data_IF_564377142662
#
_entry.id   IF_564377142662
#
_cell.length_a   1.000
_cell.length_b   1.000
_cell.length_c   1.000
_cell.angle_alpha   90.00
_cell.angle_beta   90.00
_cell.angle_gamma   90.00
#
_symmetry.space_group_name_H-M   'P 1'
#
loop_
_entity.id
_entity.type
_entity.pdbx_description
1 polymer ?
#
# COMPACT_ATOMS: atom_id res chain seq x y z
N UNK A 1 -16.55 -13.84 -0.85
CA UNK A 1 -15.16 -12.21 -0.28
C UNK A 1 -15.13 -11.93 -1.69
N UNK A 2 -15.31 -10.72 -1.91
CA UNK A 2 -15.67 -9.49 -2.68
C UNK A 2 -14.25 -9.61 -3.63
N UNK A 3 -14.07 -9.35 -4.85
CA UNK A 3 -12.56 -9.38 -5.25
C UNK A 3 -12.04 -8.01 -4.70
N UNK A 4 -13.04 -7.16 -4.50
CA UNK A 4 -12.36 -5.69 -3.65
C UNK A 4 -11.62 -5.97 -1.97
N UNK A 5 -12.17 -6.91 -1.28
CA UNK A 5 -11.54 -7.64 -0.28
C UNK A 5 -9.99 -8.41 -0.42
N UNK A 6 -10.04 -8.91 -2.02
CA UNK A 6 -8.58 -9.24 -2.01
C UNK A 6 -7.81 -8.71 -2.14
N UNK A 7 -7.79 -7.70 -3.47
CA UNK A 7 -7.67 -6.67 -3.66
C UNK A 7 -6.90 -5.81 -2.05
N UNK A 8 -7.60 -5.41 -1.25
CA UNK A 8 -7.29 -4.95 0.07
C UNK A 8 -6.17 -5.50 0.54
N UNK A 9 -6.36 -7.09 0.70
CA UNK A 9 -5.50 -7.94 1.38
C UNK A 9 -4.29 -7.67 0.73
N UNK A 10 -3.93 -7.67 -0.84
CA UNK A 10 -3.16 -7.82 -1.52
C UNK A 10 -2.09 -6.42 -1.90
N UNK A 11 -2.84 -5.68 -1.63
CA UNK A 11 -2.05 -4.07 -1.32
C UNK A 11 -1.34 -3.75 0.15
N UNK A 12 -2.02 -4.25 1.11
CA UNK A 12 -1.82 -4.28 2.36
C UNK A 12 0.00 -4.92 2.85
N UNK A 13 -0.40 -6.02 1.76
CA UNK A 13 0.77 -7.38 2.06
C UNK A 13 2.08 -6.47 1.24
N UNK A 14 1.56 -5.95 0.07
CA UNK A 14 2.56 -5.34 -0.95
C UNK A 14 3.41 -4.07 -0.05
N UNK A 15 2.48 -3.46 0.69
CA UNK A 15 3.07 -2.04 1.13
C UNK A 15 3.85 -2.77 2.11
N UNK A 16 3.61 -3.66 3.21
CA UNK A 16 4.44 -4.48 4.36
C UNK A 16 5.62 -4.78 3.79
N UNK A 17 5.51 -5.87 3.08
CA UNK A 17 7.00 -6.04 1.73
C UNK A 17 7.72 -5.17 1.97
N UNK A 18 7.00 -3.78 0.97
CA UNK A 18 7.81 -2.91 0.71
C UNK A 18 8.80 -1.96 1.94
N UNK A 19 8.25 -1.52 2.77
CA UNK A 19 8.06 -1.31 3.58
C UNK A 19 9.56 -1.93 5.25
N UNK A 20 9.09 -3.19 5.01
CA UNK A 20 9.98 -3.90 6.12
C UNK A 20 11.06 -4.70 5.59
N UNK A 21 11.07 -4.41 4.08
CA UNK A 21 12.24 -5.44 3.73
C UNK A 21 13.24 -4.21 2.76
N UNK A 22 12.63 -2.87 2.90
CA UNK A 22 13.69 -1.92 2.08
C UNK A 22 13.81 -0.48 2.46
N UNK A 23 13.27 -0.62 3.93
CA UNK A 23 13.67 0.65 4.78
C UNK A 23 15.15 1.11 4.79
N UNK A 24 15.03 2.22 4.70
CA UNK A 24 16.60 2.82 5.38
C UNK A 24 16.64 2.41 6.96
N UNK A 25 18.12 2.34 7.17
CA UNK A 25 18.16 2.05 8.70
C UNK A 25 18.04 3.55 9.41
N UNK A 26 17.50 3.10 10.73
CA UNK A 26 16.94 4.46 11.79
C UNK A 26 15.99 4.45 11.51
N UNK A 27 15.34 4.65 10.57
CA UNK A 27 13.45 4.83 10.22
C UNK A 27 12.72 3.99 11.12
N UNK A 28 12.19 4.78 12.10
CA UNK A 28 11.04 4.09 13.07
C UNK A 28 9.69 3.14 12.05
N UNK A 29 9.59 2.19 12.79
CA UNK A 29 8.02 1.20 11.83
C UNK A 29 6.85 1.88 11.83
N UNK A 30 6.53 2.79 11.71
CA UNK A 30 5.58 3.69 11.57
C UNK A 30 5.35 4.69 12.41
N UNK A 31 4.26 5.94 12.18
CA UNK A 31 2.93 7.04 12.99
C UNK A 31 2.83 7.63 11.50
N UNK A 32 3.36 8.52 11.06
CA UNK A 32 3.06 10.02 10.22
C UNK A 32 4.22 9.80 9.07
N UNK A 33 4.42 8.87 8.43
CA UNK A 33 5.06 9.41 6.78
C UNK A 33 4.23 9.61 5.68
N UNK A 34 4.92 10.92 5.71
CA UNK A 34 3.63 11.81 4.17
C UNK A 34 3.63 10.56 2.90
N UNK A 35 2.79 10.67 2.54
CA UNK A 35 2.60 9.12 1.34
C UNK A 35 3.43 9.79 0.13
N UNK A 36 4.26 10.94 0.15
CA UNK A 36 4.88 11.76 -1.03
C UNK A 36 6.13 11.40 -0.54
N UNK A 37 6.79 11.27 0.90
CA UNK A 37 8.30 11.50 1.17
C UNK A 37 8.75 10.21 1.22
N UNK A 38 8.20 8.86 0.34
CA UNK A 38 8.38 7.48 0.58
C UNK A 38 10.30 7.42 0.30
N UNK A 39 10.78 8.55 -0.66
CA UNK A 39 11.99 8.31 -0.78
C UNK A 39 12.59 8.76 0.01
N UNK A 40 12.57 9.27 1.32
CA UNK A 40 13.36 9.60 2.15
C UNK A 40 13.71 8.17 3.63
N UNK A 41 12.34 7.83 3.21
CA UNK A 41 12.29 6.24 4.43
C UNK A 41 13.07 5.05 3.71
N UNK A 42 12.91 4.70 2.46
CA UNK A 42 12.94 3.46 1.82
C UNK A 42 13.89 3.81 0.68
N UNK A 43 14.65 2.65 0.27
CA UNK A 43 15.41 2.37 -0.57
C UNK A 43 14.31 1.98 -2.34
N UNK A 44 15.05 2.42 -3.06
CA UNK A 44 13.92 2.66 -4.75
C UNK A 44 13.37 1.45 -5.03
N UNK A 45 13.47 -0.09 -4.85
CA UNK A 45 12.62 -1.01 -4.52
C UNK A 45 11.54 -0.84 -3.41
N UNK A 46 11.64 -0.39 -2.16
CA UNK A 46 10.41 -0.21 -1.76
C UNK A 46 9.74 1.13 -2.20
N UNK A 47 10.41 2.12 -2.68
CA UNK A 47 9.40 3.17 -3.23
C UNK A 47 8.38 2.73 -4.14
N UNK A 48 9.21 1.52 -5.05
CA UNK A 48 7.91 1.44 -5.91
C UNK A 48 6.72 0.54 -5.63
N UNK A 49 7.14 -0.71 -4.72
CA UNK A 49 6.40 -1.40 -4.12
C UNK A 49 5.80 -0.58 -2.85
N UNK A 50 5.90 0.84 -2.72
CA UNK A 50 4.84 1.53 -1.63
C UNK A 50 3.97 2.18 -2.87
N UNK A 51 4.33 2.31 -3.96
CA UNK A 51 3.51 3.27 -4.48
C UNK A 51 2.81 2.01 -5.15
N UNK A 52 3.22 1.42 -5.68
CA UNK A 52 1.77 -0.15 -6.18
C UNK A 52 1.26 -0.59 -5.59
N UNK A 53 1.38 -0.93 -4.22
CA UNK A 53 0.67 -1.17 -2.64
C UNK A 53 -0.45 -0.16 -3.05
N UNK A 54 -0.24 1.47 -2.52
CA UNK A 54 -1.13 2.39 -2.72
C UNK A 54 -2.23 2.32 -4.10
N UNK A 55 -1.92 1.97 -5.28
CA UNK A 55 -2.30 1.78 -6.76
C UNK A 55 -3.50 0.99 -6.47
N UNK A 56 -3.00 -0.54 -5.69
CA UNK A 56 -4.09 -1.22 -5.84
C UNK A 56 -5.14 -0.96 -4.69
N UNK A 57 -4.51 -0.69 -3.61
CA UNK A 57 -5.56 0.02 -2.57
C UNK A 57 -6.59 0.86 -2.76
N UNK A 58 -6.45 1.60 -3.50
CA UNK A 58 -7.21 2.56 -4.80
C UNK A 58 -8.23 2.03 -5.23
N UNK A 59 -7.62 1.03 -6.21
CA UNK A 59 -8.61 0.26 -7.04
C UNK A 59 -9.40 -0.41 -6.09
N UNK A 60 -8.50 -1.52 -5.43
CA UNK A 60 -9.85 -2.48 -4.17
C UNK A 60 -10.80 -1.65 -3.80
N UNK A 61 -10.63 -0.30 -3.33
CA UNK A 61 -11.51 0.72 -2.51
C UNK A 61 -12.53 1.01 -3.39
N UNK A 62 -12.33 1.29 -5.03
CA UNK A 62 -13.70 1.78 -5.87
C UNK A 62 -13.82 0.34 -6.29
N UNK A 63 -13.31 -0.99 -6.26
CA UNK A 63 -14.50 -1.51 -6.67
C UNK A 63 -15.32 -2.13 -5.36
N UNK A 64 -14.92 -1.95 -4.64
CA UNK A 64 -15.73 -2.24 -3.17
C UNK A 64 -17.07 -1.06 -2.78
N UNK A 65 -16.57 -0.01 -3.64
CA UNK A 65 -17.40 0.99 -3.88
C UNK A 65 -18.62 0.50 -4.59
N UNK A 66 -18.06 0.37 -5.91
CA UNK A 66 -18.94 -0.07 -6.76
C UNK A 66 -19.77 -1.60 -6.11
N UNK A 67 -19.38 -2.43 -6.20
CA UNK A 67 -19.77 -3.77 -4.82
C UNK A 67 -20.86 -3.14 -4.14
N UNK A 68 -20.90 -1.64 -3.29
CA UNK A 68 -21.91 -1.46 -2.36
C UNK A 68 -22.95 -0.55 -2.92
N UNK A 69 -22.79 -0.57 -3.86
CA UNK A 69 -23.65 0.52 -5.14
C UNK A 69 -24.69 -0.65 -6.04
N UNK A 70 -23.98 -1.86 -6.06
CA UNK A 70 -25.19 -2.58 -6.94
C UNK A 70 -26.16 -3.61 -5.87
N UNK A 71 -25.91 -3.76 -4.60
CA UNK A 71 -26.67 -4.40 -3.27
C UNK A 71 -27.67 -3.47 -2.74
#
# INVERSE_FOLDING_TARGET
MSWGMILLMVAVVVVFVGFGFFRKPGVRLWSVMPIWRAGEYLYTPGIVLWWLGIAIMLAANALLWMDMLRN
#
